data_IF_187200100582
#
_entry.id   IF_187200100582
#
_cell.length_a   1.000
_cell.length_b   1.000
_cell.length_c   1.000
_cell.angle_alpha   90.00
_cell.angle_beta   90.00
_cell.angle_gamma   90.00
#
_symmetry.space_group_name_H-M   'P 1'
#
loop_
_entity.id
_entity.type
_entity.pdbx_description
1 polymer ?
#
# COMPACT_ATOMS: atom_id res chain seq x y z
N UNK A 1 46.22 -34.35 -10.93
CA UNK A 1 47.62 -34.27 -10.84
C UNK A 1 48.26 -33.15 -9.86
N UNK A 2 47.59 -31.87 -10.17
CA UNK A 2 48.62 -30.64 -9.48
C UNK A 2 47.96 -30.55 -7.97
N UNK A 3 47.01 -31.39 -7.08
CA UNK A 3 46.44 -31.25 -6.07
C UNK A 3 47.28 -31.98 -5.31
N UNK A 4 47.33 -33.52 -5.73
CA UNK A 4 48.01 -34.54 -5.37
C UNK A 4 49.71 -34.15 -5.06
N UNK A 5 50.46 -33.57 -5.98
CA UNK A 5 51.44 -32.74 -5.82
C UNK A 5 51.61 -31.62 -4.91
N UNK A 6 50.92 -30.71 -4.40
CA UNK A 6 50.75 -29.43 -3.28
C UNK A 6 50.33 -30.25 -2.31
N UNK A 7 49.33 -30.85 -2.28
CA UNK A 7 49.07 -31.32 -0.66
C UNK A 7 49.15 -32.42 -0.46
N UNK A 8 49.73 -33.37 -1.25
CA UNK A 8 50.07 -35.02 -1.27
C UNK A 8 51.25 -35.61 -0.08
N UNK A 9 51.88 -34.58 0.50
CA UNK A 9 52.98 -34.79 1.23
C UNK A 9 53.14 -34.32 2.65
N UNK A 10 51.66 -33.59 3.13
CA UNK A 10 51.80 -33.17 4.22
C UNK A 10 50.25 -33.69 5.26
N UNK A 11 50.82 -33.92 6.39
CA UNK A 11 49.55 -34.28 7.14
C UNK A 11 49.45 -33.76 8.06
N UNK A 12 48.16 -33.70 8.53
CA UNK A 12 47.32 -32.40 9.37
C UNK A 12 47.22 -33.46 11.12
N UNK A 13 48.50 -32.88 12.09
CA UNK A 13 48.03 -33.56 13.43
C UNK A 13 47.24 -32.45 13.99
N UNK A 14 46.88 -33.14 15.16
CA UNK A 14 46.22 -32.50 16.19
C UNK A 14 47.24 -31.40 17.28
N UNK A 15 48.63 -32.15 17.67
CA UNK A 15 49.27 -31.65 18.82
C UNK A 15 50.82 -31.78 17.60
N UNK A 16 51.78 -30.68 18.13
CA UNK A 16 52.84 -30.89 18.51
C UNK A 16 53.81 -32.49 18.50
N UNK A 17 53.32 -32.47 19.29
CA UNK A 17 54.12 -34.16 20.12
C UNK A 17 54.17 -35.14 18.81
N UNK A 18 52.55 -35.26 18.54
CA UNK A 18 51.99 -36.23 17.34
C UNK A 18 52.40 -35.83 16.38
N UNK A 19 52.45 -34.19 15.79
CA UNK A 19 52.77 -34.49 14.47
C UNK A 19 54.75 -34.59 14.34
N UNK A 20 55.58 -34.45 15.30
CA UNK A 20 56.82 -34.65 15.90
C UNK A 20 56.89 -36.43 15.42
N UNK A 21 56.01 -36.99 16.30
CA UNK A 21 56.19 -38.66 16.24
C UNK A 21 55.84 -39.00 15.02
N UNK A 22 55.03 -38.91 13.78
CA UNK A 22 54.03 -39.24 12.72
C UNK A 22 55.18 -38.96 11.82
N UNK A 23 55.90 -37.39 11.77
CA UNK A 23 57.24 -36.89 10.72
C UNK A 23 58.20 -37.88 10.73
N UNK A 24 58.42 -38.31 12.09
CA UNK A 24 59.84 -39.29 12.75
C UNK A 24 59.64 -41.04 11.84
N UNK A 25 58.25 -41.18 11.97
CA UNK A 25 58.01 -42.65 11.48
C UNK A 25 57.47 -42.13 10.24
N UNK A 26 57.30 -41.43 9.28
CA UNK A 26 56.30 -41.65 7.99
C UNK A 26 57.16 -40.64 7.15
N UNK A 27 58.34 -40.16 7.71
CA UNK A 27 58.70 -39.23 6.34
C UNK A 27 57.81 -37.81 6.10
N UNK A 28 57.05 -37.74 6.71
CA UNK A 28 56.22 -36.48 5.82
C UNK A 28 56.33 -35.67 6.69
N UNK A 29 56.05 -34.04 5.70
CA UNK A 29 55.44 -32.92 6.42
C UNK A 29 54.26 -33.24 7.43
N UNK A 30 54.38 -32.39 8.54
CA UNK A 30 53.34 -32.59 9.83
C UNK A 30 52.85 -30.92 10.35
N UNK A 31 51.83 -30.41 10.13
CA UNK A 31 50.84 -29.37 10.59
C UNK A 31 50.11 -29.24 11.54
N UNK A 32 50.25 -28.76 12.49
CA UNK A 32 49.02 -28.30 13.40
C UNK A 32 48.18 -27.44 12.73
N UNK A 33 47.00 -28.33 13.71
CA UNK A 33 45.64 -26.84 13.31
C UNK A 33 45.68 -25.35 14.04
N UNK A 34 47.15 -25.33 14.63
CA UNK A 34 47.64 -24.11 15.36
C UNK A 34 48.61 -23.45 14.32
N UNK A 35 49.37 -24.01 13.33
CA UNK A 35 50.20 -23.45 12.36
C UNK A 35 51.24 -24.02 12.81
N UNK A 36 52.25 -24.28 13.52
CA UNK A 36 53.00 -25.15 13.57
C UNK A 36 53.08 -26.06 12.89
N UNK A 37 54.29 -26.27 11.95
CA UNK A 37 55.02 -27.05 10.83
C UNK A 37 56.09 -28.32 11.29
N UNK A 38 56.12 -29.43 11.57
CA UNK A 38 57.25 -30.16 11.73
C UNK A 38 57.70 -30.67 10.20
N UNK A 39 58.97 -30.46 9.63
CA UNK A 39 59.47 -30.96 8.45
C UNK A 39 59.73 -32.45 8.53
N UNK A 40 59.50 -33.17 7.85
CA UNK A 40 59.83 -34.60 7.42
C UNK A 40 61.93 -34.73 7.84
N UNK A 41 62.45 -33.22 7.65
CA UNK A 41 63.71 -33.16 8.07
C UNK A 41 63.95 -32.76 9.48
N UNK A 42 62.92 -32.52 10.37
CA UNK A 42 63.64 -32.36 11.54
C UNK A 42 63.36 -30.55 11.71
N UNK A 43 63.13 -29.98 11.25
CA UNK A 43 63.29 -28.58 11.25
C UNK A 43 61.70 -27.67 11.54
N UNK A 44 61.64 -27.56 12.97
CA UNK A 44 59.99 -27.20 13.27
C UNK A 44 59.88 -25.32 13.69
N UNK A 45 59.04 -25.35 12.57
CA UNK A 45 58.52 -23.87 12.43
C UNK A 45 57.71 -23.43 13.22
N UNK A 46 57.30 -22.30 13.93
CA UNK A 46 56.06 -21.93 14.53
C UNK A 46 56.08 -20.57 14.96
N UNK A 47 55.12 -19.91 15.52
CA UNK A 47 55.05 -18.46 15.40
C UNK A 47 53.46 -18.17 15.57
N UNK A 48 53.18 -17.02 16.08
CA UNK A 48 51.38 -16.18 15.81
C UNK A 48 50.86 -15.98 14.59
N UNK A 49 50.01 -16.62 13.90
CA UNK A 49 49.76 -16.55 13.05
C UNK A 49 48.32 -15.67 12.83
N UNK A 50 48.31 -14.49 12.54
CA UNK A 50 46.83 -13.54 12.46
C UNK A 50 45.87 -14.15 11.31
N UNK A 51 44.95 -14.90 12.00
CA UNK A 51 43.44 -15.74 10.90
C UNK A 51 42.42 -14.51 10.46
N UNK A 52 42.95 -13.20 10.69
CA UNK A 52 42.15 -12.42 10.25
C UNK A 52 41.94 -12.07 8.66
N UNK A 53 43.28 -12.41 7.91
CA UNK A 53 42.81 -12.26 6.49
C UNK A 53 43.51 -13.20 5.60
N UNK A 54 43.09 -14.43 5.75
CA UNK A 54 43.64 -15.27 4.73
C UNK A 54 42.86 -14.87 3.51
N UNK A 55 43.79 -15.10 2.58
CA UNK A 55 43.74 -14.89 0.91
C UNK A 55 42.71 -15.98 0.66
N UNK A 56 42.68 -16.84 1.21
CA UNK A 56 42.25 -18.29 0.73
C UNK A 56 40.60 -18.17 0.92
N UNK A 57 40.31 -17.21 1.88
CA UNK A 57 39.00 -17.05 2.48
C UNK A 57 38.29 -15.83 1.49
N UNK A 58 39.41 -14.76 1.23
CA UNK A 58 38.93 -13.80 0.54
C UNK A 58 38.81 -14.40 -1.44
N UNK A 59 39.44 -15.47 -1.66
CA UNK A 59 39.37 -16.10 -2.74
C UNK A 59 38.21 -16.59 -2.83
N UNK A 60 37.95 -17.56 -1.82
CA UNK A 60 36.66 -17.93 -1.90
C UNK A 60 35.46 -17.31 -1.96
N UNK A 61 35.26 -16.16 -1.57
CA UNK A 61 34.04 -15.17 -1.31
C UNK A 61 33.96 -14.58 -2.53
N UNK A 62 35.16 -13.97 -3.24
CA UNK A 62 35.15 -13.74 -5.08
C UNK A 62 34.56 -14.83 -5.37
N UNK A 63 35.33 -16.30 -5.44
CA UNK A 63 34.13 -17.30 -6.26
C UNK A 63 33.06 -17.74 -6.34
N UNK A 64 32.61 -16.84 -5.43
CA UNK A 64 31.04 -17.06 -4.75
C UNK A 64 30.46 -15.83 -5.79
N UNK A 65 30.99 -14.25 -5.48
CA UNK A 65 30.39 -13.66 -5.47
C UNK A 65 30.63 -13.40 -7.17
N UNK A 66 31.96 -13.93 -7.66
CA UNK A 66 31.33 -14.27 -9.11
C UNK A 66 30.29 -14.98 -9.48
N UNK A 67 29.92 -16.01 -8.94
CA UNK A 67 28.89 -17.12 -9.20
C UNK A 67 27.52 -16.32 -9.24
N UNK A 68 27.55 -15.50 -8.03
CA UNK A 68 26.05 -15.01 -8.03
C UNK A 68 25.78 -13.50 -9.70
N UNK A 69 27.39 -13.18 -9.83
CA UNK A 69 26.84 -12.31 -10.68
C UNK A 69 26.60 -12.88 -11.84
N UNK A 70 27.11 -14.18 -12.38
CA UNK A 70 27.32 -14.61 -13.81
C UNK A 70 25.60 -15.22 -13.36
N UNK A 71 25.17 -15.77 -12.83
CA UNK A 71 23.91 -16.00 -12.22
C UNK A 71 22.84 -15.21 -12.28
N UNK A 72 23.09 -13.73 -11.83
CA UNK A 72 22.05 -12.06 -11.96
C UNK A 72 22.28 -12.20 -13.82
N UNK A 73 23.74 -12.43 -14.37
CA UNK A 73 23.69 -11.84 -15.56
C UNK A 73 22.54 -12.69 -16.56
N UNK A 74 22.79 -13.67 -16.30
CA UNK A 74 22.06 -15.24 -17.28
C UNK A 74 20.63 -14.72 -17.06
N UNK A 75 19.75 -14.46 -15.42
CA UNK A 75 18.97 -13.86 -15.18
C UNK A 75 18.57 -12.88 -16.42
N UNK A 76 18.87 -11.67 -16.26
CA UNK A 76 19.23 -10.29 -16.60
C UNK A 76 18.77 -10.42 -18.48
N UNK A 77 20.13 -11.42 -18.91
CA UNK A 77 19.20 -12.28 -20.45
C UNK A 77 18.18 -12.64 -20.80
N UNK A 78 17.89 -13.58 -19.70
CA UNK A 78 16.63 -14.41 -20.08
C UNK A 78 15.03 -13.34 -20.12
N UNK A 79 15.15 -12.51 -18.69
CA UNK A 79 14.25 -11.11 -18.52
C UNK A 79 14.16 -10.37 -19.72
N UNK A 80 15.55 -9.92 -20.19
CA UNK A 80 15.39 -9.11 -21.42
C UNK A 80 14.99 -9.53 -22.72
N UNK A 81 14.91 -11.14 -23.29
CA UNK A 81 14.59 -11.96 -24.09
C UNK A 81 13.46 -12.19 -23.76
N UNK A 82 12.12 -12.29 -22.74
CA UNK A 82 10.75 -12.00 -22.42
C UNK A 82 10.34 -11.21 -22.48
N UNK A 83 10.96 -9.79 -21.85
CA UNK A 83 10.24 -8.57 -22.55
C UNK A 83 10.38 -8.08 -24.04
N UNK A 84 11.19 -8.85 -24.39
CA UNK A 84 11.14 -8.48 -26.23
C UNK A 84 10.31 -9.52 -27.33
N UNK A 85 9.93 -10.55 -26.40
CA UNK A 85 9.09 -11.58 -26.97
C UNK A 85 7.73 -10.58 -26.57
N UNK A 86 7.11 -10.45 -25.01
CA UNK A 86 6.12 -9.75 -25.07
C UNK A 86 5.50 -8.73 -25.51
N UNK A 87 6.84 -7.98 -26.02
CA UNK A 87 6.86 -6.48 -26.84
C UNK A 87 6.12 -7.00 -28.28
N UNK A 88 6.77 -7.83 -28.95
CA UNK A 88 6.34 -8.23 -30.10
C UNK A 88 5.01 -9.00 -29.69
N UNK A 89 4.38 -9.52 -29.16
CA UNK A 89 3.21 -9.81 -28.82
C UNK A 89 2.45 -9.14 -28.45
N UNK A 90 2.44 -7.59 -28.09
CA UNK A 90 2.03 -6.03 -28.04
C UNK A 90 1.47 -5.93 -29.12
N UNK A 91 2.78 -5.64 -29.61
CA UNK A 91 2.65 -5.05 -31.78
C UNK A 91 1.91 -5.81 -32.12
N UNK A 92 1.51 -7.06 -32.47
CA UNK A 92 0.67 -8.17 -33.00
C UNK A 92 -0.48 -8.19 -32.64
N UNK A 93 -0.98 -8.27 -31.74
CA UNK A 93 -2.18 -7.57 -30.79
C UNK A 93 -2.89 -6.20 -31.36
N UNK A 94 -1.80 -5.17 -31.25
CA UNK A 94 -2.10 -3.89 -31.52
C UNK A 94 -2.66 -3.86 -33.55
N UNK A 95 -1.77 -4.66 -33.76
CA UNK A 95 -1.97 -4.61 -35.36
C UNK A 95 -3.43 -5.41 -35.40
N UNK A 96 -3.84 -6.55 -34.92
CA UNK A 96 -4.79 -7.01 -35.16
C UNK A 96 -5.85 -6.27 -35.07
N UNK A 97 -5.86 -5.62 -33.97
CA UNK A 97 -6.57 -4.82 -33.48
C UNK A 97 -7.46 -3.68 -34.31
N UNK A 98 -6.44 -2.69 -34.95
CA UNK A 98 -6.08 -2.10 -36.08
C UNK A 98 -7.14 -2.58 -37.03
N UNK A 99 -6.40 -3.69 -37.78
CA UNK A 99 -7.32 -4.18 -38.86
C UNK A 99 -8.72 -4.71 -38.35
N UNK A 100 -8.85 -4.89 -37.23
CA UNK A 100 -10.98 -5.26 -36.97
C UNK A 100 -11.57 -3.94 -36.47
N UNK A 101 -10.61 -2.91 -36.32
CA UNK A 101 -11.68 -1.57 -36.36
C UNK A 101 -11.55 -0.88 -37.53
N UNK A 102 -10.69 -0.93 -38.65
CA UNK A 102 -10.95 -0.57 -40.07
C UNK A 102 -12.26 -1.50 -40.31
N UNK A 103 -12.47 -2.84 -40.20
CA UNK A 103 -12.83 -3.89 -41.31
C UNK A 103 -14.60 -3.60 -40.09
N UNK A 104 -14.83 -2.75 -39.02
CA UNK A 104 -15.70 -3.04 -37.76
C UNK A 104 -16.13 -1.94 -38.96
N UNK A 105 -15.31 -0.23 -38.77
CA UNK A 105 -15.77 0.74 -38.97
C UNK A 105 -16.28 0.29 -40.91
N UNK A 106 -15.43 0.16 -41.46
CA UNK A 106 -16.11 0.24 -43.02
C UNK A 106 -17.33 -0.84 -43.07
N UNK A 107 -17.90 -1.95 -42.13
CA UNK A 107 -19.14 -2.83 -42.17
C UNK A 107 -20.06 -1.48 -41.25
N UNK A 108 -20.18 -0.75 -40.77
CA UNK A 108 -20.75 0.03 -40.20
C UNK A 108 -21.04 1.16 -41.38
N UNK A 109 -20.41 1.66 -41.72
CA UNK A 109 -20.59 2.33 -43.42
C UNK A 109 -21.43 1.83 -44.34
N UNK A 110 -20.69 0.49 -44.54
CA UNK A 110 -21.34 -0.04 -45.75
C UNK A 110 -22.76 -0.54 -44.96
N UNK A 111 -23.27 -1.19 -44.01
CA UNK A 111 -24.67 -0.79 -43.21
C UNK A 111 -25.54 0.23 -43.24
N UNK A 112 -25.04 1.31 -42.96
CA UNK A 112 -25.89 2.28 -43.23
C UNK A 112 -25.83 2.81 -44.25
N UNK A 113 -24.92 2.85 -45.29
CA UNK A 113 -25.61 2.76 -46.79
C UNK A 113 -26.94 2.02 -47.36
N UNK A 114 -26.31 0.66 -47.11
CA UNK A 114 -27.42 0.09 -47.39
C UNK A 114 -29.07 0.10 -46.62
N UNK A 115 -28.99 0.21 -45.30
CA UNK A 115 -29.80 0.78 -44.73
C UNK A 115 -30.74 2.18 -45.46
N UNK A 116 -30.13 3.49 -45.87
CA UNK A 116 -30.33 4.22 -46.82
C UNK A 116 -31.01 3.86 -48.06
N UNK A 117 -30.61 3.17 -48.67
CA UNK A 117 -30.52 2.39 -49.78
C UNK A 117 -32.17 1.87 -49.59
N UNK A 118 -32.05 0.71 -49.19
CA UNK A 118 -33.53 0.36 -48.32
C UNK A 118 -34.74 0.85 -47.98
N UNK A 119 -34.34 2.49 -47.48
CA UNK A 119 -35.04 3.34 -47.22
C UNK A 119 -35.91 3.89 -48.67
N UNK A 120 -35.05 4.24 -49.48
CA UNK A 120 -35.50 4.41 -51.02
C UNK A 120 -36.05 3.88 -51.55
N UNK A 121 -35.63 2.59 -51.98
CA UNK A 121 -36.25 1.87 -52.44
C UNK A 121 -37.71 1.08 -51.71
N UNK A 122 -38.07 1.49 -50.46
CA UNK A 122 -39.12 1.40 -49.86
C UNK A 122 -40.12 2.52 -50.18
N UNK A 123 -39.83 3.38 -50.41
CA UNK A 123 -40.35 5.09 -51.09
C UNK A 123 -40.58 5.33 -52.39
N UNK A 124 -39.64 4.51 -53.30
CA UNK A 124 -40.28 3.91 -54.71
C UNK A 124 -41.18 3.43 -55.06
N UNK A 125 -41.28 2.21 -54.15
CA UNK A 125 -42.02 0.85 -54.31
C UNK A 125 -43.33 1.37 -53.69
N UNK A 126 -43.64 2.27 -52.68
CA UNK A 126 -44.86 3.29 -52.25
C UNK A 126 -45.45 3.81 -52.93
N UNK A 127 -44.81 4.74 -53.84
CA UNK A 127 -44.90 5.35 -55.17
C UNK A 127 -45.67 4.66 -56.18
N UNK A 128 -44.96 3.79 -56.68
CA UNK A 128 -44.86 2.66 -57.84
C UNK A 128 -46.76 2.08 -57.63
N UNK A 129 -46.59 1.71 -56.37
CA UNK A 129 -48.06 1.06 -55.77
C UNK A 129 -49.39 1.71 -55.62
N UNK A 130 -48.91 3.34 -55.49
CA UNK A 130 -49.47 4.56 -55.78
C UNK A 130 -50.44 4.98 -57.14
N UNK A 131 -49.12 4.49 -57.85
CA UNK A 131 -50.07 4.38 -59.51
C UNK A 131 -50.38 3.23 -60.14
N UNK A 132 -49.84 2.50 -59.23
CA UNK A 132 -50.76 1.02 -60.17
C UNK A 132 -52.28 0.83 -60.10
N UNK A 133 -53.02 1.29 -58.69
CA UNK A 133 -54.38 1.26 -58.51
C UNK A 133 -55.06 1.90 -58.94
N UNK A 134 -54.80 3.24 -59.57
CA UNK A 134 -55.81 3.54 -61.06
C UNK A 134 -55.73 3.33 -61.98
N UNK A 135 -53.93 2.92 -62.82
CA UNK A 135 -53.97 2.46 -63.50
C UNK A 135 -54.66 0.97 -63.59
N UNK A 136 -54.66 0.22 -63.13
CA UNK A 136 -55.60 -0.75 -63.01
C UNK A 136 -56.74 -0.71 -62.62
N UNK A 137 -57.44 0.25 -62.12
CA UNK A 137 -58.99 0.23 -62.59
C UNK A 137 -58.78 1.07 -63.79
N UNK A 138 -58.33 1.96 -64.48
CA UNK A 138 -58.79 2.77 -65.58
C UNK A 138 -58.74 1.40 -66.83
N UNK A 139 -57.37 0.42 -66.55
CA UNK A 139 -57.43 -0.98 -67.44
C UNK A 139 -58.44 -1.95 -67.67
N UNK A 140 -59.48 -1.82 -66.76
CA UNK A 140 -60.91 -2.47 -66.16
C UNK A 140 -61.58 -2.23 -66.90
N UNK A 141 -61.62 -1.06 -66.98
CA UNK A 141 -62.69 0.25 -67.51
C UNK A 141 -62.73 0.12 -69.13
N UNK A 142 -61.55 0.68 -69.45
CA UNK A 142 -60.76 0.28 -70.65
C UNK A 142 -61.51 -1.49 -71.35
N UNK A 143 -61.18 -2.06 -70.60
CA UNK A 143 -61.74 -4.07 -71.11
C UNK A 143 -63.30 -4.26 -70.96
N UNK A 144 -63.14 -3.16 -69.97
CA UNK A 144 -65.03 -3.36 -69.94
C UNK A 144 -65.74 -2.92 -71.07
N UNK A 145 -65.26 -1.76 -71.39
CA UNK A 145 -66.26 -1.03 -72.39
C UNK A 145 -65.27 -1.27 -73.95
N UNK A 146 -64.39 -2.20 -73.80
CA UNK A 146 -64.05 -2.86 -75.17
C UNK A 146 -65.04 -4.04 -75.33
N UNK A 147 -65.29 -4.57 -74.24
CA UNK A 147 -66.27 -5.91 -74.31
C UNK A 147 -67.40 -5.74 -74.34
N UNK A 148 -68.13 -4.70 -73.85
CA UNK A 148 -69.33 -3.95 -74.35
C UNK A 148 -69.58 -3.38 -75.74
N UNK A 149 -68.58 -3.33 -76.57
CA UNK A 149 -68.11 -2.46 -78.03
C UNK A 149 -68.39 -3.54 -78.56
N UNK A 150 -67.82 -4.91 -78.27
CA UNK A 150 -67.52 -6.34 -79.39
C UNK A 150 -69.01 -6.78 -79.26
N UNK A 151 -69.48 -7.02 -77.91
CA UNK A 151 -70.67 -7.10 -78.13
C UNK A 151 -72.01 -6.56 -78.67
N UNK A 152 -71.81 -5.32 -78.96
CA UNK A 152 -72.96 -4.40 -79.78
C UNK A 152 -72.63 -4.71 -81.28
N UNK A 153 -70.86 -4.86 -81.43
CA UNK A 153 -70.62 -4.92 -83.40
C UNK A 153 -71.06 -6.38 -83.49
N UNK A 154 -70.99 -7.29 -82.52
CA UNK A 154 -71.27 -8.66 -82.87
C UNK A 154 -72.84 -8.75 -82.99
N UNK A 155 -73.61 -8.29 -81.95
CA UNK A 155 -75.35 -8.00 -82.31
C UNK A 155 -75.89 -7.39 -83.74
N UNK A 156 -75.01 -6.05 -83.46
CA UNK A 156 -75.26 -5.82 -84.89
C UNK A 156 -74.83 -6.48 -86.21
N UNK A 157 -73.83 -6.87 -86.47
CA UNK A 157 -73.62 -8.02 -87.94
C UNK A 157 -74.14 -9.06 -87.80
N UNK A 158 -74.72 -9.53 -86.37
CA UNK A 158 -75.28 -10.85 -86.49
C UNK A 158 -77.12 -10.38 -87.37
N UNK A 159 -77.80 -9.00 -86.85
CA UNK A 159 -79.09 -8.38 -87.41
C UNK A 159 -78.50 -8.15 -88.79
N UNK A 160 -77.11 -7.40 -89.00
CA UNK A 160 -77.54 -7.33 -90.51
C UNK A 160 -77.66 -8.58 -91.50
N UNK A 161 -77.35 -10.17 -90.40
CA UNK A 161 -77.41 -10.80 -91.53
C UNK A 161 -79.07 -11.80 -91.27
N UNK A 162 -79.95 -11.32 -90.49
CA UNK A 162 -81.06 -11.51 -90.46
C UNK A 162 -82.25 -11.14 -91.16
N UNK A 163 -83.37 -11.63 -91.63
CA UNK A 163 -84.33 -11.02 -92.44
C UNK A 163 -85.31 -10.24 -91.21
N UNK A 164 -85.94 -9.43 -91.44
CA UNK A 164 -86.55 -9.00 -90.36
C UNK A 164 -87.76 -9.75 -90.51
N UNK A 165 -88.70 -10.75 -89.73
CA UNK A 165 -89.63 -10.96 -89.49
C UNK A 165 -90.22 -9.98 -88.48
N UNK A 166 -91.70 -10.38 -88.63
CA UNK A 166 -92.11 -9.29 -87.22
C UNK A 166 -92.67 -10.49 -86.39
N UNK A 167 -92.40 -11.61 -86.46
CA UNK A 167 -93.06 -12.33 -85.54
C UNK A 167 -92.52 -13.52 -85.03
N UNK A 168 -91.98 -13.69 -83.95
CA UNK A 168 -90.75 -14.64 -83.10
C UNK A 168 -91.40 -16.18 -83.70
N UNK A 169 -90.31 -17.04 -83.82
CA UNK A 169 -90.52 -18.44 -84.06
C UNK A 169 -91.14 -19.13 -83.20
N UNK A 170 -91.36 -20.38 -82.95
CA UNK A 170 -91.46 -20.92 -81.96
C UNK A 170 -90.69 -21.51 -81.22
N UNK A 171 -89.37 -22.06 -82.26
CA UNK A 171 -87.84 -22.02 -81.54
C UNK A 171 -87.20 -21.39 -80.81
N UNK A 172 -87.27 -19.91 -81.75
CA UNK A 172 -86.93 -18.71 -80.91
C UNK A 172 -87.62 -18.29 -79.39
N UNK A 173 -89.07 -18.74 -78.84
CA UNK A 173 -89.57 -18.16 -78.29
C UNK A 173 -89.31 -19.41 -76.72
N UNK A 174 -89.02 -20.63 -77.52
CA UNK A 174 -88.35 -21.70 -76.26
C UNK A 174 -87.03 -21.35 -75.67
N UNK A 175 -86.53 -20.75 -76.84
CA UNK A 175 -84.62 -20.32 -76.72
C UNK A 175 -84.89 -19.28 -75.78
N UNK A 176 -85.81 -17.75 -75.59
CA UNK A 176 -85.63 -17.20 -75.01
C UNK A 176 -85.72 -17.43 -73.71
N UNK A 177 -87.34 -18.36 -73.81
CA UNK A 177 -87.24 -19.01 -72.35
C UNK A 177 -86.65 -19.38 -71.43
N UNK A 178 -85.70 -20.03 -71.99
CA UNK A 178 -84.36 -21.07 -71.14
C UNK A 178 -83.36 -19.98 -71.18
N UNK A 179 -82.81 -18.49 -71.90
CA UNK A 179 -82.36 -17.70 -71.95
C UNK A 179 -82.56 -17.32 -70.57
N UNK A 180 -83.69 -16.55 -70.43
CA UNK A 180 -84.91 -16.00 -69.05
C UNK A 180 -84.28 -16.92 -67.87
N UNK A 181 -84.37 -18.14 -67.99
CA UNK A 181 -84.36 -19.26 -66.70
C UNK A 181 -82.85 -19.17 -66.44
N UNK A 182 -82.29 -19.11 -67.36
CA UNK A 182 -80.60 -18.93 -67.30
C UNK A 182 -80.02 -17.49 -66.63
N UNK A 183 -81.05 -16.74 -67.44
CA UNK A 183 -80.26 -15.33 -66.79
C UNK A 183 -80.87 -15.20 -65.13
N UNK A 184 -81.51 -15.50 -64.85
CA UNK A 184 -82.64 -15.28 -63.59
C UNK A 184 -81.40 -16.13 -62.69
N UNK A 185 -81.17 -17.13 -63.32
CA UNK A 185 -80.18 -18.32 -62.07
C UNK A 185 -78.93 -17.55 -62.49
N UNK A 186 -77.70 -17.19 -63.25
CA UNK A 186 -76.95 -16.44 -63.41
C UNK A 186 -76.94 -15.17 -62.58
N UNK A 187 -78.12 -14.13 -62.91
CA UNK A 187 -77.79 -12.76 -61.75
C UNK A 187 -77.83 -13.60 -60.45
N UNK A 188 -78.60 -14.57 -59.79
CA UNK A 188 -78.65 -14.68 -58.47
C UNK A 188 -77.72 -15.21 -58.16
N UNK A 189 -76.81 -16.39 -58.90
CA UNK A 189 -75.36 -16.93 -58.71
C UNK A 189 -73.86 -15.42 -58.46
N UNK A 190 -74.76 -14.58 -59.51
CA UNK A 190 -73.41 -13.31 -59.35
C UNK A 190 -74.08 -12.50 -58.35
N UNK A 191 -74.99 -12.13 -57.68
CA UNK A 191 -75.22 -11.61 -56.52
C UNK A 191 -74.83 -12.87 -55.17
N UNK A 192 -74.86 -13.77 -55.06
CA UNK A 192 -74.56 -14.35 -54.33
C UNK A 192 -72.65 -14.21 -54.15
N UNK A 193 -72.21 -14.48 -55.36
CA UNK A 193 -70.40 -14.28 -55.59
C UNK A 193 -69.88 -13.18 -54.76
N UNK A 194 -71.14 -11.83 -55.68
CA UNK A 194 -70.85 -10.68 -55.12
C UNK A 194 -70.90 -10.22 -54.04
N UNK A 195 -71.78 -10.97 -52.87
CA UNK A 195 -71.94 -10.80 -51.49
C UNK A 195 -70.75 -11.01 -50.83
N UNK A 196 -70.15 -12.59 -51.33
CA UNK A 196 -68.87 -13.10 -50.66
C UNK A 196 -67.88 -12.59 -50.98
N UNK A 197 -67.53 -12.28 -52.30
CA UNK A 197 -66.56 -11.18 -52.38
C UNK A 197 -66.54 -9.90 -51.56
N UNK A 198 -67.75 -9.05 -51.52
CA UNK A 198 -67.94 -7.88 -50.25
C UNK A 198 -67.73 -7.80 -48.91
N UNK A 199 -67.89 -9.03 -48.71
CA UNK A 199 -67.49 -9.78 -47.22
C UNK A 199 -65.96 -9.97 -47.18
N UNK A 200 -65.54 -10.97 -47.99
CA UNK A 200 -64.14 -10.78 -48.02
C UNK A 200 -63.07 -9.74 -48.19
N UNK A 201 -63.64 -8.76 -48.87
CA UNK A 201 -62.89 -7.35 -49.21
C UNK A 201 -62.77 -7.04 -47.87
N UNK A 202 -64.06 -6.67 -47.31
CA UNK A 202 -64.29 -6.31 -46.16
C UNK A 202 -63.15 -6.83 -44.87
N UNK A 203 -63.04 -7.96 -45.08
CA UNK A 203 -62.35 -8.49 -43.94
C UNK A 203 -61.10 -8.00 -44.69
N UNK A 204 -60.38 -8.35 -45.35
CA UNK A 204 -59.28 -8.13 -45.89
C UNK A 204 -58.56 -6.62 -45.38
N UNK A 205 -59.71 -5.63 -45.92
CA UNK A 205 -59.72 -4.04 -45.68
C UNK A 205 -59.06 -4.17 -44.03
N UNK A 206 -59.98 -4.57 -42.96
CA UNK A 206 -59.76 -4.90 -41.93
C UNK A 206 -58.55 -5.44 -41.44
N UNK A 207 -57.86 -6.54 -41.67
CA UNK A 207 -56.89 -7.09 -41.82
C UNK A 207 -55.38 -6.27 -41.78
N UNK A 208 -55.58 -5.78 -43.70
CA UNK A 208 -54.64 -4.43 -43.85
C UNK A 208 -54.62 -3.58 -43.18
N UNK A 209 -55.38 -3.14 -42.30
CA UNK A 209 -55.76 -2.39 -41.46
C UNK A 209 -55.14 -2.39 -39.80
N UNK A 210 -55.52 -3.38 -39.60
CA UNK A 210 -54.51 -4.12 -38.11
C UNK A 210 -53.17 -4.34 -38.32
N UNK A 211 -52.71 -5.22 -39.59
CA UNK A 211 -51.30 -5.00 -40.22
C UNK A 211 -50.60 -3.58 -40.29
N UNK A 212 -51.09 -3.00 -41.16
CA UNK A 212 -50.43 -1.60 -40.85
C UNK A 212 -50.62 -0.42 -40.15
N UNK A 213 -51.49 -0.32 -39.65
CA UNK A 213 -51.62 1.07 -38.54
C UNK A 213 -51.25 0.20 -37.20
N UNK A 214 -51.22 -1.02 -36.51
CA UNK A 214 -50.60 -1.40 -35.53
C UNK A 214 -49.14 -2.04 -35.53
N UNK A 215 -49.34 -3.82 -36.00
CA UNK A 215 -48.56 -4.72 -36.09
C UNK A 215 -46.85 -3.96 -36.70
N UNK A 216 -47.34 -2.94 -37.64
CA UNK A 216 -45.84 -2.67 -38.79
C UNK A 216 -45.40 -1.58 -37.71
N UNK A 217 -46.48 -0.72 -37.34
CA UNK A 217 -45.69 0.49 -36.67
C UNK A 217 -45.40 0.25 -35.07
N UNK A 218 -45.68 -0.99 -34.42
CA UNK A 218 -45.24 -1.53 -33.27
C UNK A 218 -43.96 -2.21 -33.35
N UNK A 219 -43.76 -3.03 -34.60
CA UNK A 219 -42.37 -3.56 -34.89
C UNK A 219 -41.70 -2.31 -35.00
N UNK A 220 -41.76 -1.00 -35.97
CA UNK A 220 -40.62 0.12 -35.91
C UNK A 220 -40.57 0.64 -34.89
N UNK A 221 -41.54 1.37 -34.05
CA UNK A 221 -41.48 1.13 -32.80
C UNK A 221 -40.19 0.63 -31.84
N UNK A 222 -40.60 -0.68 -31.71
CA UNK A 222 -39.45 -1.65 -31.12
C UNK A 222 -38.02 -1.72 -32.12
N UNK A 223 -38.08 -2.02 -32.94
CA UNK A 223 -36.85 -1.85 -33.93
C UNK A 223 -36.07 -0.23 -33.13
N UNK A 224 -36.33 0.73 -33.13
CA UNK A 224 -35.76 2.13 -33.07
C UNK A 224 -35.51 1.90 -31.38
N UNK A 225 -36.08 1.62 -30.38
CA UNK A 225 -36.04 1.27 -29.30
C UNK A 225 -34.67 0.30 -28.98
N UNK A 226 -34.56 -0.69 -29.54
CA UNK A 226 -33.62 -1.54 -29.88
C UNK A 226 -32.33 -1.04 -30.59
N UNK A 227 -32.57 -0.39 -31.18
CA UNK A 227 -31.51 0.39 -31.47
C UNK A 227 -30.26 1.60 -30.72
N UNK A 228 -31.72 2.27 -30.30
CA UNK A 228 -31.07 3.41 -29.14
C UNK A 228 -30.69 2.84 -27.73
N UNK A 229 -30.92 1.48 -27.34
CA UNK A 229 -30.82 1.20 -26.18
C UNK A 229 -29.37 0.29 -26.21
N UNK A 230 -28.70 -0.33 -27.77
CA UNK A 230 -27.82 -1.08 -27.60
C UNK A 230 -26.84 -0.52 -27.73
N UNK A 231 -26.36 0.81 -28.30
CA UNK A 231 -25.11 0.98 -28.53
C UNK A 231 -25.08 2.65 -28.11
N UNK A 232 -25.41 3.53 -27.96
CA UNK A 232 -25.35 5.11 -27.58
C UNK A 232 -25.67 4.64 -26.46
N UNK A 233 -26.29 3.92 -25.61
CA UNK A 233 -26.90 4.46 -24.01
C UNK A 233 -25.48 3.19 -23.54
N UNK A 234 -25.12 2.11 -23.80
CA UNK A 234 -23.88 1.68 -23.45
C UNK A 234 -22.81 1.98 -23.44
N UNK A 235 -22.12 2.77 -24.83
CA UNK A 235 -20.97 3.78 -24.83
C UNK A 235 -21.02 5.03 -23.80
N UNK A 236 -21.95 5.43 -23.63
CA UNK A 236 -22.34 6.51 -22.24
C UNK A 236 -21.91 6.21 -21.07
N UNK A 237 -22.52 5.18 -20.69
CA UNK A 237 -22.28 4.37 -19.31
C UNK A 237 -20.78 4.20 -19.71
N UNK A 238 -20.47 3.39 -20.31
CA UNK A 238 -19.12 3.11 -20.51
C UNK A 238 -17.85 4.25 -20.47
N UNK A 239 -18.31 5.69 -20.85
CA UNK A 239 -17.33 6.97 -20.87
C UNK A 239 -17.43 7.54 -19.78
N UNK A 240 -18.82 7.41 -19.07
CA UNK A 240 -18.81 7.46 -17.91
C UNK A 240 -18.29 7.27 -16.82
N UNK A 241 -17.87 5.51 -16.66
CA UNK A 241 -17.34 4.47 -15.70
C UNK A 241 -15.60 4.53 -16.30
N UNK A 242 -15.16 5.36 -17.22
CA UNK A 242 -13.47 5.34 -17.84
C UNK A 242 -13.67 6.63 -17.09
N UNK A 243 -14.23 8.09 -17.24
CA UNK A 243 -14.12 9.09 -16.38
C UNK A 243 -14.02 8.99 -14.75
N UNK A 244 -15.05 8.38 -14.57
CA UNK A 244 -15.01 8.11 -12.82
C UNK A 244 -13.71 7.38 -12.35
N UNK A 245 -12.93 6.28 -13.67
CA UNK A 245 -12.21 5.48 -13.19
C UNK A 245 -10.86 6.04 -12.93
N UNK A 246 -10.71 7.52 -14.04
CA UNK A 246 -9.48 8.12 -14.32
C UNK A 246 -9.59 9.09 -12.82
N UNK A 247 -10.66 9.56 -12.57
CA UNK A 247 -10.93 10.49 -11.36
C UNK A 247 -10.39 9.78 -9.90
N UNK A 248 -10.72 8.64 -9.87
CA UNK A 248 -10.33 7.92 -8.40
C UNK A 248 -8.76 7.45 -8.67
N UNK A 249 -8.07 7.42 -9.88
CA UNK A 249 -6.74 6.82 -10.26
C UNK A 249 -5.82 7.70 -9.58
N UNK A 250 -6.17 9.41 -10.57
CA UNK A 250 -5.85 10.49 -9.62
C UNK A 250 -5.71 10.64 -8.15
N UNK A 251 -6.97 10.32 -8.04
CA UNK A 251 -7.31 10.32 -5.92
C UNK A 251 -6.68 9.99 -5.22
N UNK A 252 -6.26 8.35 -5.95
CA UNK A 252 -5.37 7.15 -5.34
C UNK A 252 -3.99 7.73 -5.45
N UNK A 253 -3.56 8.29 -6.47
CA UNK A 253 -2.23 8.94 -6.83
C UNK A 253 -1.75 9.98 -5.89
N UNK A 254 -2.87 11.48 -5.56
CA UNK A 254 -2.46 12.16 -4.90
C UNK A 254 -2.41 11.64 -3.35
N UNK A 255 -3.43 10.64 -2.65
CA UNK A 255 -3.53 9.88 -1.50
C UNK A 255 -1.62 9.23 -1.15
N UNK A 256 -1.19 8.55 -2.24
CA UNK A 256 -0.24 8.02 -2.09
C UNK A 256 0.93 8.91 -2.01
N UNK A 257 0.68 10.02 -2.56
CA UNK A 257 1.47 11.31 -2.73
C UNK A 257 1.59 11.62 -1.25
N UNK A 258 0.38 11.85 -0.47
CA UNK A 258 0.32 12.16 0.87
C UNK A 258 0.39 11.32 2.02
N UNK A 259 0.80 10.52 1.48
CA UNK A 259 0.73 8.88 2.66
C UNK A 259 2.20 8.92 2.45
N UNK A 260 3.01 9.17 1.48
CA UNK A 260 4.89 8.92 1.18
C UNK A 260 5.39 10.11 1.96
N UNK A 261 4.30 11.68 1.95
CA UNK A 261 4.95 12.77 2.91
C UNK A 261 4.66 12.23 4.19
N UNK A 262 3.72 11.59 4.14
CA UNK A 262 3.76 11.67 5.98
C UNK A 262 4.44 10.66 7.05
N UNK A 263 4.59 9.43 5.86
CA UNK A 263 5.50 8.68 6.54
C UNK A 263 7.25 8.97 6.42
N UNK A 264 7.52 10.01 5.90
CA UNK A 264 9.10 10.36 6.07
C UNK A 264 8.90 11.79 6.99
N UNK A 265 7.65 12.17 7.69
CA UNK A 265 7.89 13.25 8.43
C UNK A 265 7.44 11.95 10.16
N UNK A 266 6.79 10.75 10.03
CA UNK A 266 6.87 10.10 11.08
C UNK A 266 8.35 9.79 11.16
N UNK A 267 9.00 8.94 9.98
CA UNK A 267 10.45 8.80 10.35
C UNK A 267 11.23 9.55 10.85
N UNK A 268 11.25 10.99 10.23
CA UNK A 268 11.55 11.91 11.00
C UNK A 268 11.28 12.03 12.78
N UNK A 269 10.25 12.24 12.84
CA UNK A 269 9.86 12.45 14.09
C UNK A 269 10.38 11.14 15.37
N UNK A 270 10.34 9.84 14.69
CA UNK A 270 10.55 8.53 15.36
C UNK A 270 12.78 8.90 15.61
N UNK A 271 13.10 9.27 14.60
CA UNK A 271 14.66 10.20 14.47
C UNK A 271 14.79 10.32 15.89
N UNK A 272 14.30 11.89 15.78
CA UNK A 272 14.17 12.64 16.55
C UNK A 272 13.55 12.30 18.45
N UNK A 273 12.60 11.54 18.46
CA UNK A 273 12.05 10.95 19.47
C UNK A 273 13.54 9.96 20.43
N UNK A 274 14.13 9.20 19.44
CA UNK A 274 14.98 8.30 19.67
C UNK A 274 16.39 9.32 20.25
N UNK A 275 16.89 10.36 19.37
CA UNK A 275 18.05 11.43 20.14
C UNK A 275 17.46 11.87 21.18
N UNK A 276 16.31 12.11 21.23
CA UNK A 276 15.91 12.71 22.95
C UNK A 276 15.73 11.77 23.76
N UNK A 277 15.52 10.50 23.57
CA UNK A 277 15.62 9.77 24.77
C UNK A 277 17.34 9.20 24.92
N UNK A 278 17.97 9.34 23.73
CA UNK A 278 19.66 9.26 24.10
C UNK A 278 19.96 9.85 25.18
N UNK A 279 19.59 11.34 25.05
CA UNK A 279 19.64 12.88 25.58
C UNK A 279 19.47 12.59 26.90
N UNK A 280 18.38 12.28 27.40
CA UNK A 280 17.59 12.13 28.57
C UNK A 280 17.89 10.85 29.32
N UNK A 281 18.86 9.80 29.28
CA UNK A 281 19.38 8.61 29.34
C UNK A 281 20.96 9.09 29.77
N UNK A 282 21.51 10.03 29.12
CA UNK A 282 22.64 10.37 29.82
C UNK A 282 22.40 11.88 30.61
N UNK A 283 21.64 12.73 30.97
CA UNK A 283 21.31 12.99 32.09
C UNK A 283 20.56 12.85 33.25
N UNK A 284 20.15 11.42 32.99
CA UNK A 284 20.07 10.48 33.96
C UNK A 284 21.19 9.84 34.50
N UNK A 285 21.84 9.56 34.40
CA UNK A 285 23.01 9.10 34.55
C UNK A 285 24.01 10.32 35.28
N UNK A 286 24.20 11.48 34.60
CA UNK A 286 24.82 12.39 35.75
C UNK A 286 23.85 12.81 36.36
N UNK A 287 22.92 12.61 36.56
CA UNK A 287 21.91 13.35 37.82
C UNK A 287 22.43 12.62 38.78
N UNK A 288 22.36 10.71 38.87
CA UNK A 288 22.64 9.91 39.11
C UNK A 288 24.05 10.06 39.92
N UNK A 289 24.91 10.16 38.93
CA UNK A 289 26.23 10.53 39.41
C UNK A 289 26.82 11.75 40.20
N UNK A 290 25.61 13.09 40.08
CA UNK A 290 25.76 14.25 40.98
C UNK A 290 24.73 13.55 42.51
N UNK A 291 23.94 12.93 42.38
CA UNK A 291 23.84 12.25 43.63
C UNK A 291 24.04 11.36 44.53
N UNK A 292 25.07 11.19 44.03
CA UNK A 292 25.98 9.91 44.92
C UNK A 292 26.83 10.53 45.41
N UNK A 293 27.47 11.63 44.69
CA UNK A 293 28.53 12.49 45.46
C UNK A 293 27.56 13.65 46.42
N UNK A 294 26.36 13.96 46.42
CA UNK A 294 25.89 14.65 47.35
C UNK A 294 25.72 13.53 48.55
N UNK A 295 25.42 12.76 48.33
CA UNK A 295 25.47 11.78 49.70
C UNK A 295 26.30 11.45 50.06
N UNK A 296 27.60 11.33 49.28
CA UNK A 296 29.10 11.03 50.05
C UNK A 296 29.52 12.87 50.41
N UNK A 297 29.11 13.77 50.06
CA UNK A 297 29.42 14.80 50.69
C UNK A 297 28.96 15.06 51.79
N UNK A 298 27.48 14.62 52.03
CA UNK A 298 26.60 14.67 53.33
C UNK A 298 27.32 13.78 54.19
N UNK A 299 27.20 12.57 54.04
CA UNK A 299 28.16 11.98 55.23
C UNK A 299 29.00 12.22 55.68
N UNK A 300 30.02 12.95 54.52
CA UNK A 300 31.46 13.59 54.79
C UNK A 300 30.44 14.95 55.70
N UNK A 301 30.01 15.63 55.60
CA UNK A 301 29.39 16.94 56.54
C UNK A 301 28.88 16.49 57.92
N UNK A 302 28.20 15.73 57.92
CA UNK A 302 27.77 14.77 59.40
C UNK A 302 28.77 14.70 60.08
N UNK A 303 29.86 13.88 59.63
CA UNK A 303 30.99 13.10 60.38
C UNK A 303 32.14 14.59 61.07
N UNK A 304 32.11 15.91 60.07
CA UNK A 304 32.69 16.79 60.62
C UNK A 304 32.02 17.65 61.54
N UNK A 305 30.70 17.26 61.69
CA UNK A 305 29.65 18.67 62.53
C UNK A 305 29.67 17.49 63.63
N UNK A 306 29.56 15.71 63.64
CA UNK A 306 29.92 15.13 64.87
C UNK A 306 31.56 15.83 65.39
N UNK A 307 32.00 15.41 64.88
CA UNK A 307 33.43 15.79 64.97
C UNK A 307 33.54 17.34 66.09
N UNK A 308 32.93 18.35 64.98
CA UNK A 308 33.09 19.35 65.83
C UNK A 308 32.10 19.53 67.00
N UNK A 309 30.73 18.62 66.90
CA UNK A 309 30.19 19.19 68.65
C UNK A 309 30.67 18.32 69.87
N UNK A 310 31.44 17.16 69.53
CA UNK A 310 32.53 16.71 70.64
C UNK A 310 33.14 17.72 71.01
N UNK A 311 34.34 18.43 70.22
CA UNK A 311 35.40 19.55 70.38
C UNK A 311 34.08 20.38 71.54
N UNK A 312 33.27 20.84 70.98
CA UNK A 312 32.74 22.04 71.37
C UNK A 312 32.06 21.77 73.02
N UNK A 313 31.61 20.23 73.33
CA UNK A 313 31.29 19.72 74.61
C UNK A 313 32.90 19.88 75.10
N UNK A 314 33.60 19.43 74.94
CA UNK A 314 34.86 19.65 75.60
C UNK A 314 35.70 20.80 76.07
N UNK A 315 34.95 22.02 74.86
CA UNK A 315 35.77 23.05 75.22
C UNK A 315 34.24 23.60 76.11
N UNK A 316 33.19 23.02 76.13
CA UNK A 316 32.78 23.63 77.56
C UNK A 316 32.68 23.00 78.82
N UNK A 317 33.08 21.71 79.07
CA UNK A 317 33.76 20.99 80.11
C UNK A 317 35.15 21.41 80.64
N UNK A 318 36.02 21.81 79.72
CA UNK A 318 37.18 22.91 80.00
C UNK A 318 36.88 23.91 80.80
N UNK A 319 35.78 24.44 79.91
CA UNK A 319 35.39 26.26 80.35
C UNK A 319 34.80 25.97 81.88
N UNK A 320 33.56 24.50 82.41
CA UNK A 320 33.36 25.03 83.25
C UNK A 320 34.83 24.24 84.20
N UNK A 321 35.42 23.65 84.06
CA UNK A 321 36.06 23.34 84.90
C UNK A 321 37.25 24.15 85.39
N UNK A 322 37.50 25.49 84.33
CA UNK A 322 38.44 26.54 84.43
C UNK A 322 37.45 27.72 85.74
N UNK A 323 35.94 27.27 85.38
CA UNK A 323 35.04 28.11 86.39
C UNK A 323 34.95 27.39 88.01
N UNK A 324 35.21 26.13 87.90
CA UNK A 324 35.00 25.26 89.05
C UNK A 324 36.57 25.50 89.92
N UNK A 325 37.50 25.88 89.02
CA UNK A 325 38.56 25.92 90.09
C UNK A 325 38.67 27.48 90.50
N UNK A 326 37.94 28.20 90.31
CA UNK A 326 37.47 29.38 91.12
C UNK A 326 38.06 30.48 90.45
N UNK A 327 38.01 32.01 91.66
CA UNK A 327 38.40 32.91 90.92
C UNK A 327 39.68 33.48 90.37
N UNK A 328 38.94 33.50 89.20
CA UNK A 328 40.22 34.10 87.88
C UNK A 328 41.40 35.15 88.68
N UNK A 329 42.45 34.90 88.88
CA UNK A 329 43.50 35.74 89.02
C UNK A 329 43.40 36.90 88.72
N UNK A 330 43.95 38.06 89.08
CA UNK A 330 44.14 39.32 88.60
C UNK A 330 44.48 39.47 87.20
N UNK A 331 44.21 40.31 86.36
CA UNK A 331 44.20 40.51 85.07
C UNK A 331 46.44 40.17 84.73
N UNK A 332 47.11 41.32 85.37
CA UNK A 332 48.19 41.25 85.43
C UNK A 332 48.67 40.31 85.59
N UNK A 333 48.23 39.12 86.82
CA UNK A 333 49.36 37.78 86.77
C UNK A 333 48.73 36.90 85.36
N UNK A 334 47.31 37.05 84.51
CA UNK A 334 47.61 36.58 83.57
C UNK A 334 48.21 36.64 82.36
N UNK A 335 48.50 38.24 82.10
CA UNK A 335 49.41 38.47 81.18
C UNK A 335 50.83 38.27 80.63
N UNK A 336 51.28 37.79 82.30
CA UNK A 336 52.45 37.54 81.66
C UNK A 336 52.45 35.87 81.88
N UNK A 337 51.73 35.55 81.58
CA UNK A 337 51.84 33.80 81.20
C UNK A 337 50.85 33.42 80.34
N UNK A 338 50.64 34.38 79.64
CA UNK A 338 50.03 34.33 78.15
C UNK A 338 51.01 33.81 77.17
N UNK A 339 52.11 34.82 77.32
CA UNK A 339 53.28 34.16 75.97
C UNK A 339 53.57 33.27 76.33
N UNK A 340 53.33 32.30 77.44
CA UNK A 340 54.01 30.54 77.13
C UNK A 340 52.80 29.79 76.62
N UNK A 341 53.95 29.15 75.98
CA UNK A 341 53.52 28.00 75.04
C UNK A 341 52.67 26.76 76.40
N UNK A 342 51.78 25.94 75.72
CA UNK A 342 51.02 24.95 76.90
C UNK A 342 52.03 24.02 77.46
N UNK A 343 53.62 23.79 76.94
CA UNK A 343 54.75 22.94 77.29
C UNK A 343 55.40 23.74 78.59
N UNK A 344 55.54 24.92 78.51
CA UNK A 344 56.11 25.85 78.83
C UNK A 344 55.19 26.17 80.14
N UNK A 345 53.73 26.53 80.13
CA UNK A 345 53.06 26.24 81.17
C UNK A 345 53.19 25.33 82.09
N UNK A 346 52.83 23.99 81.25
CA UNK A 346 53.17 23.10 82.11
C UNK A 346 54.48 22.69 83.18
N UNK A 347 55.56 23.30 82.88
CA UNK A 347 56.77 23.29 83.33
C UNK A 347 56.41 24.25 84.83
N UNK A 348 56.06 25.50 84.32
CA UNK A 348 55.65 26.37 85.59
C UNK A 348 54.59 25.62 86.79
N UNK A 349 53.73 25.65 85.97
CA UNK A 349 52.48 24.75 86.83
C UNK A 349 53.43 23.25 87.74
N UNK A 350 54.11 22.64 87.01
CA UNK A 350 54.92 21.85 87.97
C UNK A 350 55.77 21.93 89.38
N UNK A 351 56.69 23.38 88.72
CA UNK A 351 57.55 24.29 89.94
C UNK A 351 56.20 24.49 90.79
N UNK A 352 55.61 25.29 90.47
CA UNK A 352 54.52 25.54 91.33
C UNK A 352 53.47 24.38 92.59
N UNK A 353 53.54 23.53 92.00
CA UNK A 353 53.20 22.44 92.60
C UNK A 353 54.63 21.97 93.37
N UNK A 354 55.85 21.72 93.44
CA UNK A 354 56.95 21.13 93.90
C UNK A 354 56.76 22.86 94.78
N UNK A 355 56.76 23.73 94.83
CA UNK A 355 57.25 25.08 95.86
C UNK A 355 55.65 24.60 97.12
N UNK A 356 54.04 24.31 96.78
CA UNK A 356 53.47 24.07 97.21
C UNK A 356 53.16 23.05 97.95
N UNK A 357 53.68 22.00 97.75
CA UNK A 357 54.14 20.80 98.56
C UNK A 357 55.78 21.47 99.79
N UNK A 358 55.73 21.86 99.43
CA UNK A 358 56.90 22.37 100.95
C UNK A 358 56.37 23.05 102.10
N UNK A 359 55.17 23.58 101.97
CA UNK A 359 54.00 24.39 102.87
C UNK A 359 52.98 23.22 103.09
N UNK A 360 53.18 21.91 102.65
CA UNK A 360 52.04 21.14 103.35
C UNK A 360 51.74 21.30 104.94
N UNK A 361 52.73 21.43 105.48
CA UNK A 361 53.11 21.89 107.06
C UNK A 361 52.52 22.74 107.77
N UNK A 362 52.13 23.96 106.61
CA UNK A 362 51.71 25.31 107.62
C UNK A 362 50.16 25.47 108.16
N UNK A 363 50.07 25.45 109.49
CA UNK A 363 49.14 25.69 110.07
C UNK A 363 48.07 26.35 109.35
N UNK A 364 46.93 26.32 108.98
CA UNK A 364 45.81 26.85 108.30
C UNK A 364 45.18 27.76 108.74
N UNK A 365 44.69 27.28 110.09
CA UNK A 365 43.86 27.40 111.04
C UNK A 365 44.93 28.81 111.82
N UNK A 366 46.02 29.67 111.49
CA UNK A 366 46.63 29.97 111.98
C UNK A 366 45.83 31.99 112.28
N UNK A 367 45.30 32.16 110.96
CA UNK A 367 44.50 33.47 111.10
C UNK A 367 43.47 33.51 111.66
N UNK A 368 42.97 32.44 111.76
CA UNK A 368 41.53 32.16 112.61
C UNK A 368 41.92 32.10 114.34
N UNK A 369 42.94 31.48 114.42
CA UNK A 369 43.55 31.64 115.84
C UNK A 369 43.73 32.84 116.38
N UNK A 370 44.69 33.72 115.40
CA UNK A 370 45.21 35.08 115.64
C UNK A 370 44.02 36.10 115.97
N UNK A 371 42.75 35.92 114.92
CA UNK A 371 41.77 36.56 115.05
C UNK A 371 40.71 36.88 116.90
N UNK A 372 40.74 35.17 116.88
CA UNK A 372 40.08 34.96 118.19
C UNK A 372 40.94 35.27 119.33
N UNK A 373 42.12 35.14 119.61
CA UNK A 373 43.16 35.63 120.53
C UNK A 373 43.47 37.01 120.63
N UNK A 374 43.39 38.08 119.89
CA UNK A 374 43.34 39.38 119.35
C UNK A 374 41.53 39.63 120.35
N UNK A 375 40.63 39.14 119.23
CA UNK A 375 38.82 39.33 119.89
C UNK A 375 39.41 39.36 121.59
N UNK A 376 39.68 38.39 121.63
CA UNK A 376 40.11 37.90 123.71
C UNK A 376 40.73 38.89 124.24
N UNK A 377 41.63 39.58 123.52
CA UNK A 377 42.16 40.85 124.57
C UNK A 377 42.25 42.11 124.43
N UNK A 378 40.84 42.56 124.09
CA UNK A 378 40.24 43.58 124.25
C UNK A 378 39.21 43.77 125.14
N UNK A 379 39.01 42.50 125.81
CA UNK A 379 38.24 42.73 127.18
C UNK A 379 39.03 41.78 128.12
#
# INVERSE_FOLDING_TARGET
KAMRYIFGKTLICRNLEIATDMSKEYGLDCITIDGDQVSSKGTLTGGYFKNMRSKLEIQKQRTELMSQIKESEDKLAELRNQLKETEDKINQVVSEMQRTEMKNTKSKTNFDKLKADIRLMKEELLGIERYRTPKERSLAQCSSNLEAMQTTRSGLESELHQDLLAQLSVVDQLEMDKLNDDIRRLTQENKSAFATRMKLEAEKNKLENLLTNNLIRRKDELIQALQEISVEERKRTLDNSRLELAGIEKRIEQVNKDFKAMEKKVQEAVKRQKAEQEELEKYRVKEKEAQEKLDSDSKDLTKVAAKQQILRQKIDECTTKIQELGSMPQPEMINKYMAYTSKNLFKELEKANGHLKKYSHVNKKALDQFMSFSDQKEK
#
